data_IF_145300865080
#
_entry.id   IF_145300865080
#
_cell.length_a   1.000
_cell.length_b   1.000
_cell.length_c   1.000
_cell.angle_alpha   90.00
_cell.angle_beta   90.00
_cell.angle_gamma   90.00
#
_symmetry.space_group_name_H-M   'P 1'
#
loop_
_entity.id
_entity.type
_entity.pdbx_description
1 polymer ?
#
# COMPACT_ATOMS: atom_id res chain seq x y z
N UNK A 1 -23.08 5.44 22.64
CA UNK A 1 -23.33 3.98 22.24
C UNK A 1 -22.86 4.18 20.93
N UNK A 2 -21.24 3.48 21.06
CA UNK A 2 -20.34 2.59 19.71
C UNK A 2 -21.37 1.93 18.19
N UNK A 3 -21.22 2.66 17.33
CA UNK A 3 -22.40 2.03 15.79
C UNK A 3 -23.44 2.83 15.61
N UNK A 4 -23.97 3.67 16.38
CA UNK A 4 -25.21 4.23 16.09
C UNK A 4 -25.31 5.70 16.32
N UNK A 5 -24.01 6.34 15.49
CA UNK A 5 -23.84 7.45 15.01
C UNK A 5 -24.42 7.58 13.55
N UNK A 6 -25.11 8.78 13.50
CA UNK A 6 -25.80 8.77 12.78
C UNK A 6 -26.08 10.40 12.05
N UNK A 7 -26.27 10.72 10.79
CA UNK A 7 -26.55 12.31 9.89
C UNK A 7 -27.52 12.78 10.16
N UNK A 8 -28.50 11.54 10.67
CA UNK A 8 -30.35 11.86 10.28
C UNK A 8 -30.51 12.70 11.52
N UNK A 9 -31.75 13.79 11.42
CA UNK A 9 -32.34 14.87 12.44
C UNK A 9 -32.49 14.21 13.59
N UNK A 10 -31.93 15.13 14.93
CA UNK A 10 -32.09 14.87 16.22
C UNK A 10 -33.17 14.39 16.68
N UNK A 11 -34.69 14.51 15.73
CA UNK A 11 -35.74 13.91 16.26
C UNK A 11 -35.91 12.14 15.96
N UNK A 12 -35.37 12.20 14.62
CA UNK A 12 -35.24 10.80 13.95
C UNK A 12 -34.27 9.85 15.21
N UNK A 13 -32.83 10.50 15.45
CA UNK A 13 -31.76 9.89 16.41
C UNK A 13 -32.48 9.23 17.45
N UNK A 14 -33.35 10.33 18.13
CA UNK A 14 -33.96 9.78 19.30
C UNK A 14 -34.88 8.64 19.17
N UNK A 15 -35.81 9.13 18.07
CA UNK A 15 -36.72 8.06 17.82
C UNK A 15 -36.11 6.36 17.80
N UNK A 16 -34.90 5.95 16.58
CA UNK A 16 -34.13 5.15 16.26
C UNK A 16 -33.68 4.35 17.62
N UNK A 17 -33.02 5.14 18.21
CA UNK A 17 -32.58 4.73 19.90
C UNK A 17 -34.04 4.14 20.94
N UNK A 18 -34.76 4.82 20.98
CA UNK A 18 -36.01 4.48 21.65
C UNK A 18 -36.88 2.89 21.01
N UNK A 19 -36.26 2.64 19.99
CA UNK A 19 -36.63 1.33 19.01
C UNK A 19 -35.94 0.54 20.15
N UNK A 20 -34.57 0.66 20.51
CA UNK A 20 -33.97 -0.86 21.18
C UNK A 20 -34.06 -1.64 22.73
N UNK A 21 -34.15 -2.16 22.49
CA UNK A 21 -34.54 -2.72 23.91
C UNK A 21 -33.81 -2.47 25.33
N UNK A 22 -34.25 -1.87 26.49
CA UNK A 22 -33.62 -0.78 27.34
C UNK A 22 -33.12 0.18 27.05
N UNK A 23 -33.50 0.91 25.83
CA UNK A 23 -32.99 2.41 25.50
C UNK A 23 -34.32 3.29 25.42
N UNK A 24 -35.34 2.74 25.98
CA UNK A 24 -36.68 3.70 25.11
C UNK A 24 -36.45 4.90 26.17
N UNK A 25 -35.78 5.10 27.61
CA UNK A 25 -36.04 6.32 28.22
C UNK A 25 -34.48 6.77 28.43
N UNK A 26 -33.40 6.44 27.55
CA UNK A 26 -31.98 7.12 27.22
C UNK A 26 -31.80 8.41 27.03
N UNK A 27 -31.25 9.14 27.63
CA UNK A 27 -31.37 10.64 27.33
C UNK A 27 -30.26 10.46 26.62
N UNK A 28 -30.15 11.15 24.98
CA UNK A 28 -28.98 11.91 24.37
C UNK A 28 -27.84 12.81 24.91
N UNK A 29 -27.06 12.87 25.11
CA UNK A 29 -26.31 14.17 25.71
C UNK A 29 -25.31 14.89 24.56
N UNK A 30 -24.89 14.13 23.51
CA UNK A 30 -25.13 14.56 21.93
C UNK A 30 -25.18 14.14 21.21
N UNK A 31 -26.04 14.82 19.97
CA UNK A 31 -25.88 14.07 18.92
C UNK A 31 -25.38 13.45 18.04
N UNK A 32 -25.28 12.49 16.98
CA UNK A 32 -24.53 12.35 16.04
C UNK A 32 -24.23 13.07 14.95
N UNK A 33 -23.39 13.44 13.89
CA UNK A 33 -23.56 15.04 12.49
C UNK A 33 -22.96 14.16 11.61
N UNK A 34 -23.29 14.56 10.21
CA UNK A 34 -22.42 14.85 9.37
C UNK A 34 -21.81 15.17 9.08
N UNK A 35 -20.27 15.20 8.75
CA UNK A 35 -19.09 16.36 8.13
C UNK A 35 -19.34 16.10 6.10
N UNK A 36 -19.91 17.42 6.04
CA UNK A 36 -19.36 17.53 4.26
C UNK A 36 -18.24 18.05 4.08
N UNK A 37 -17.54 17.38 2.75
CA UNK A 37 -16.76 18.04 2.01
C UNK A 37 -16.60 19.00 0.82
N UNK A 38 -16.41 20.29 0.84
CA UNK A 38 -16.24 20.53 -0.64
C UNK A 38 -15.16 19.81 -1.54
N UNK A 39 -15.58 19.56 -2.69
CA UNK A 39 -14.99 19.10 -3.59
C UNK A 39 -15.02 19.29 -5.03
N UNK A 40 -13.68 19.20 -6.16
CA UNK A 40 -14.28 19.58 -7.36
C UNK A 40 -14.50 17.85 -7.95
N UNK A 41 -14.94 17.98 -9.14
CA UNK A 41 -15.29 16.78 -10.08
C UNK A 41 -14.05 16.40 -10.19
N UNK A 42 -13.31 14.86 -9.83
CA UNK A 42 -11.83 14.80 -9.99
C UNK A 42 -11.51 13.78 -11.75
N UNK A 43 -12.49 14.01 -12.89
CA UNK A 43 -12.70 14.00 -13.88
C UNK A 43 -11.85 15.31 -14.34
N UNK A 44 -12.26 16.29 -13.89
CA UNK A 44 -11.24 17.44 -14.30
C UNK A 44 -9.74 17.42 -14.75
N UNK A 45 -9.66 16.50 -13.88
CA UNK A 45 -7.55 16.28 -13.48
C UNK A 45 -7.25 14.91 -14.67
N UNK A 46 -6.17 15.42 -14.77
CA UNK A 46 -5.33 14.35 -15.60
C UNK A 46 -4.77 13.50 -14.59
N UNK A 47 -4.11 12.36 -15.37
CA UNK A 47 -3.18 11.39 -14.30
C UNK A 47 -2.43 11.92 -13.22
N UNK A 48 -1.48 12.91 -13.51
CA UNK A 48 -0.71 13.51 -12.96
C UNK A 48 -0.92 14.79 -11.75
N UNK A 49 -2.96 14.26 -11.53
CA UNK A 49 -3.54 15.76 -10.92
C UNK A 49 -3.53 16.92 -11.31
N UNK A 50 -3.20 17.08 -12.24
CA UNK A 50 -2.92 18.48 -13.18
C UNK A 50 -4.74 18.87 -13.50
N UNK A 51 -4.97 19.92 -13.36
CA UNK A 51 -6.43 20.58 -14.14
C UNK A 51 -6.37 20.24 -15.65
N UNK A 52 -7.10 20.00 -16.31
CA UNK A 52 -7.49 19.97 -17.58
C UNK A 52 -7.79 21.61 -17.97
N UNK A 53 -8.12 22.17 -17.56
CA UNK A 53 -8.49 23.65 -17.84
C UNK A 53 -7.62 24.52 -17.45
N UNK A 54 -6.84 24.53 -16.45
CA UNK A 54 -6.29 25.36 -15.89
C UNK A 54 -4.53 24.87 -15.82
N UNK A 55 -3.98 25.47 -17.09
CA UNK A 55 -2.45 24.74 -16.86
C UNK A 55 -1.65 25.09 -15.50
N UNK A 56 -0.70 23.91 -14.91
CA UNK A 56 -0.13 24.33 -14.06
C UNK A 56 -0.93 24.61 -12.76
N UNK A 57 -2.30 24.04 -12.46
CA UNK A 57 -3.17 24.19 -11.35
C UNK A 57 -3.30 22.45 -10.41
N UNK A 58 -3.19 22.42 -9.80
CA UNK A 58 -2.78 20.92 -9.11
C UNK A 58 -3.19 20.71 -8.39
N UNK A 59 -4.12 19.57 -7.91
CA UNK A 59 -5.06 19.26 -6.85
C UNK A 59 -4.47 18.19 -5.94
N UNK A 60 -4.84 18.21 -4.43
CA UNK A 60 -4.33 17.03 -3.52
C UNK A 60 -5.59 16.95 -2.50
N UNK A 61 -6.04 15.38 -2.07
CA UNK A 61 -6.53 15.24 -0.95
C UNK A 61 -8.03 15.59 -0.86
N UNK A 62 -8.52 16.24 -0.09
CA UNK A 62 -10.33 16.07 0.03
C UNK A 62 -10.89 17.10 -1.18
N UNK A 63 -9.72 17.74 -1.98
CA UNK A 63 -10.59 18.67 -3.01
C UNK A 63 -10.78 17.94 -4.30
N UNK A 64 -9.99 16.17 -4.16
CA UNK A 64 -10.15 15.20 -5.35
C UNK A 64 -11.27 14.77 -4.88
N UNK A 65 -12.22 15.15 -3.75
CA UNK A 65 -12.95 14.03 -3.33
C UNK A 65 -12.13 12.52 -2.33
N UNK A 66 -11.33 12.85 -1.89
CA UNK A 66 -10.75 11.90 -0.78
C UNK A 66 -11.12 12.17 0.43
N UNK A 67 -11.34 11.46 1.38
CA UNK A 67 -11.19 11.68 2.82
C UNK A 67 -10.73 11.31 3.84
N UNK A 68 -9.59 10.87 3.23
CA UNK A 68 -8.32 9.59 4.08
C UNK A 68 -7.45 10.59 4.27
N UNK A 69 -6.60 10.89 5.56
CA UNK A 69 -5.33 11.47 5.60
C UNK A 69 -4.01 11.35 5.17
N UNK A 70 -4.19 9.24 4.91
CA UNK A 70 -2.97 8.56 4.23
C UNK A 70 -3.16 9.43 2.03
N UNK A 71 -4.69 8.76 1.84
CA UNK A 71 -4.69 9.62 0.85
C UNK A 71 -4.66 11.11 0.49
N UNK A 72 -4.89 11.91 1.14
CA UNK A 72 -4.73 12.68 1.25
C UNK A 72 -2.81 13.59 0.77
N UNK A 73 -1.74 12.47 1.81
CA UNK A 73 -0.61 12.60 1.95
C UNK A 73 0.01 12.22 0.62
N UNK A 74 -0.61 10.86 0.26
CA UNK A 74 -0.18 10.87 -0.84
C UNK A 74 -0.15 11.01 -2.34
N UNK A 75 -1.88 11.96 -2.21
CA UNK A 75 -1.90 13.02 -3.47
C UNK A 75 -0.71 14.11 -3.87
N UNK A 76 -0.54 14.61 -2.20
CA UNK A 76 -0.52 15.96 -2.03
C UNK A 76 1.71 15.89 -2.07
N UNK A 77 2.09 14.66 -2.47
CA UNK A 77 3.20 14.21 -2.59
C UNK A 77 3.37 14.05 -3.99
N UNK A 78 2.58 13.48 -4.73
CA UNK A 78 2.00 13.22 -6.17
C UNK A 78 1.97 14.40 -6.90
N UNK A 79 1.17 14.84 -6.71
CA UNK A 79 0.79 16.38 -7.02
C UNK A 79 2.02 17.71 -7.03
N UNK A 80 2.92 17.14 -5.63
CA UNK A 80 4.51 18.32 -5.99
C UNK A 80 5.57 17.63 -6.84
N UNK A 81 5.43 16.35 -6.96
CA UNK A 81 6.38 15.68 -7.78
C UNK A 81 6.18 16.46 -9.21
N UNK A 82 4.75 16.27 -9.41
CA UNK A 82 4.51 16.37 -11.11
C UNK A 82 4.61 18.15 -10.99
N UNK A 83 3.94 18.93 -9.86
CA UNK A 83 4.29 20.25 -10.46
C UNK A 83 5.44 20.92 -10.49
N UNK A 84 6.60 20.14 -9.74
CA UNK A 84 7.84 20.65 -9.80
C UNK A 84 8.96 19.97 -11.38
N UNK A 85 8.01 18.88 -12.23
CA UNK A 85 8.38 18.00 -13.51
C UNK A 85 7.77 19.31 -14.35
N UNK A 86 6.98 19.75 -14.22
CA UNK A 86 6.09 20.92 -14.93
C UNK A 86 6.72 21.52 -15.30
N UNK A 87 7.11 22.24 -13.81
CA UNK A 87 8.00 23.66 -13.65
C UNK A 87 9.13 23.51 -14.34
N UNK A 88 9.75 22.45 -14.50
CA UNK A 88 11.06 22.33 -15.22
C UNK A 88 11.34 21.81 -16.31
N UNK A 89 9.81 21.84 -17.25
CA UNK A 89 9.91 21.23 -18.72
C UNK A 89 10.00 19.92 -18.76
N UNK A 90 9.78 18.65 -18.03
CA UNK A 90 9.83 17.42 -17.66
C UNK A 90 8.68 16.27 -17.97
N UNK A 91 9.02 15.21 -18.43
CA UNK A 91 7.71 14.49 -18.36
C UNK A 91 7.37 14.00 -17.29
N UNK A 92 5.89 14.18 -17.28
CA UNK A 92 4.53 13.99 -15.69
C UNK A 92 5.02 12.29 -15.40
N UNK A 93 5.67 12.43 -14.23
CA UNK A 93 5.44 11.21 -13.04
C UNK A 93 4.15 10.33 -13.38
N UNK A 94 3.78 9.30 -13.87
CA UNK A 94 2.82 8.65 -13.62
C UNK A 94 2.70 7.39 -13.53
N UNK A 95 2.42 6.93 -12.54
CA UNK A 95 2.55 5.86 -11.62
C UNK A 95 0.94 4.74 -11.84
N UNK A 96 1.32 4.10 -12.73
CA UNK A 96 0.23 2.81 -13.25
C UNK A 96 -0.12 1.96 -11.79
N UNK A 97 -1.31 1.62 -12.26
CA UNK A 97 -2.16 0.79 -11.08
C UNK A 97 -1.31 -0.53 -10.72
N UNK A 98 -0.51 -1.25 -11.54
CA UNK A 98 0.34 -2.24 -11.28
C UNK A 98 1.55 -1.80 -10.61
N UNK A 99 2.27 -0.50 -10.46
CA UNK A 99 3.28 0.22 -9.88
C UNK A 99 3.18 0.50 -8.39
N UNK A 100 1.93 0.91 -7.90
CA UNK A 100 1.70 1.69 -6.50
C UNK A 100 -0.05 1.81 -6.71
N UNK A 101 -0.06 1.77 -5.13
CA UNK A 101 -1.41 2.30 -4.58
C UNK A 101 -2.21 3.44 -4.94
N UNK A 102 -0.91 4.42 -5.12
CA UNK A 102 -0.88 5.87 -5.70
C UNK A 102 -1.54 5.95 -7.06
N UNK A 103 -0.84 5.11 -7.19
CA UNK A 103 -1.56 4.83 -9.31
C UNK A 103 -3.06 4.43 -9.41
N UNK A 104 -3.27 3.35 -8.48
CA UNK A 104 -4.85 2.92 -8.40
C UNK A 104 -5.42 4.18 -7.80
N UNK A 105 -5.10 4.90 -6.67
CA UNK A 105 -6.03 5.79 -6.61
C UNK A 105 -5.90 7.09 -7.52
N UNK A 106 -5.62 7.43 -8.10
CA UNK A 106 -4.83 8.74 -9.47
C UNK A 106 -5.93 8.13 -10.20
N UNK A 107 -5.79 7.06 -10.97
CA UNK A 107 -6.65 6.33 -12.09
C UNK A 107 -7.91 6.03 -11.92
N UNK A 108 -8.62 5.93 -10.63
CA UNK A 108 -9.96 5.50 -10.34
C UNK A 108 -10.14 7.20 -10.27
N UNK A 109 -9.57 8.11 -9.43
CA UNK A 109 -10.45 9.34 -9.00
C UNK A 109 -10.63 9.95 -10.82
N UNK A 110 -9.66 10.32 -11.39
CA UNK A 110 -9.07 10.85 -12.61
C UNK A 110 -9.91 10.22 -14.38
N UNK A 111 -10.02 8.92 -13.76
CA UNK A 111 -10.94 8.10 -14.97
C UNK A 111 -11.69 7.59 -14.41
N UNK A 112 -12.50 7.07 -13.43
CA UNK A 112 -14.04 7.09 -13.06
C UNK A 112 -14.72 7.75 -12.17
N UNK A 113 -13.88 8.84 -11.67
CA UNK A 113 -14.42 10.20 -10.82
C UNK A 113 -14.77 9.45 -9.43
N UNK A 114 -15.57 9.88 -8.61
CA UNK A 114 -16.36 9.42 -7.48
C UNK A 114 -18.11 10.13 -7.16
N UNK A 115 -18.90 9.83 -6.35
CA UNK A 115 -19.94 10.15 -6.02
C UNK A 115 -20.03 10.12 -4.73
N UNK A 116 -18.94 9.35 -4.09
CA UNK A 116 -18.94 9.17 -2.72
C UNK A 116 -16.88 9.44 -2.22
N UNK A 117 -17.39 9.93 -0.72
CA UNK A 117 -15.70 10.12 -0.64
C UNK A 117 -14.88 8.97 -1.20
N UNK A 118 -13.85 8.94 -1.75
CA UNK A 118 -13.22 8.15 -2.02
C UNK A 118 -12.15 7.62 -0.82
N UNK A 119 -11.99 6.00 -0.34
CA UNK A 119 -11.29 5.56 0.48
C UNK A 119 -10.67 4.53 -0.59
N UNK A 120 -9.14 4.16 -0.42
CA UNK A 120 -8.18 3.84 -0.52
C UNK A 120 -8.28 1.89 0.27
N UNK A 121 -9.15 0.94 -0.85
CA UNK A 121 -9.06 0.04 -0.35
C UNK A 121 -8.01 -1.61 -1.03
N UNK A 122 -7.68 -2.41 -0.45
CA UNK A 122 -6.90 -3.52 -1.02
C UNK A 122 -8.27 -3.90 -2.20
N UNK A 123 -9.08 -4.14 -2.09
CA UNK A 123 -10.21 -4.36 -2.86
C UNK A 123 -9.97 -3.91 -4.04
N UNK A 124 -9.75 -2.66 -4.26
CA UNK A 124 -9.87 -1.64 -5.61
C UNK A 124 -8.78 -2.02 -6.67
N UNK A 125 -7.26 -3.07 -5.81
CA UNK A 125 -6.16 -3.20 -6.66
C UNK A 125 -6.03 -4.09 -6.83
N UNK A 126 -6.16 -4.79 -8.18
CA UNK A 126 -5.96 -6.09 -9.34
C UNK A 126 -5.05 -6.58 -7.90
N UNK A 127 -3.12 -5.69 -8.83
CA UNK A 127 -1.73 -5.78 -8.13
C UNK A 127 -1.59 -6.36 -6.82
N UNK A 128 -2.93 -6.37 -6.13
CA UNK A 128 -2.64 -6.54 -4.50
C UNK A 128 -1.32 -7.33 -4.07
N UNK A 129 -1.51 -8.51 -4.83
CA UNK A 129 -0.52 -9.24 -3.83
C UNK A 129 1.09 -9.01 -4.60
N UNK A 130 0.96 -7.87 -5.96
CA UNK A 130 2.32 -7.57 -5.70
C UNK A 130 2.78 -5.65 -4.93
N UNK A 131 1.98 -5.25 -5.07
CA UNK A 131 1.73 -4.03 -4.35
C UNK A 131 2.17 -4.34 -2.22
N UNK A 132 2.80 -4.54 -2.43
CA UNK A 132 3.11 -5.25 -0.76
C UNK A 132 3.75 -3.78 -0.28
N UNK A 133 3.99 -4.07 1.12
CA UNK A 133 5.21 -2.61 1.65
C UNK A 133 6.53 -3.13 1.68
N UNK A 134 6.61 -4.63 1.83
CA UNK A 134 8.13 -5.43 1.89
C UNK A 134 8.91 -5.12 0.16
N UNK A 135 8.18 -4.81 -0.44
CA UNK A 135 9.28 -4.98 -1.58
C UNK A 135 8.57 -3.39 -2.34
N UNK A 136 8.52 -2.20 -2.04
CA UNK A 136 7.86 -1.10 -2.28
C UNK A 136 9.74 -0.07 -2.56
N UNK A 137 10.26 -0.63 -2.28
CA UNK A 137 11.64 0.18 -2.38
C UNK A 137 12.05 -0.40 -3.24
N UNK A 138 12.01 -1.56 -4.05
CA UNK A 138 12.42 -2.00 -5.43
C UNK A 138 11.44 -1.78 -6.72
N UNK A 139 9.95 -1.22 -5.96
CA UNK A 139 9.31 -0.78 -7.39
C UNK A 139 9.57 0.98 -7.26
N UNK A 140 9.80 1.56 -6.15
CA UNK A 140 9.42 2.91 -6.34
C UNK A 140 10.64 3.70 -6.03
N UNK A 141 11.50 3.20 -5.73
CA UNK A 141 13.13 3.67 -5.37
C UNK A 141 13.80 4.76 -6.78
N UNK A 142 13.76 3.84 -7.71
CA UNK A 142 14.05 3.91 -8.75
C UNK A 142 13.49 5.44 -9.76
N UNK A 143 12.37 5.75 -9.31
CA UNK A 143 11.62 5.98 -9.61
C UNK A 143 11.19 7.37 -8.58
N UNK A 144 11.80 7.28 -7.52
CA UNK A 144 12.34 8.96 -6.93
C UNK A 144 13.60 8.84 -6.90
N UNK A 145 14.37 7.86 -7.22
CA UNK A 145 15.61 8.90 -7.62
C UNK A 145 15.67 9.35 -9.04
N UNK A 146 14.65 9.04 -9.95
CA UNK A 146 14.46 9.82 -11.05
C UNK A 146 14.35 11.63 -10.97
N UNK A 147 13.28 11.54 -9.77
CA UNK A 147 12.51 12.32 -9.71
C UNK A 147 13.09 13.63 -8.51
N UNK A 148 14.49 13.02 -8.35
CA UNK A 148 15.27 13.89 -7.23
C UNK A 148 14.59 13.95 -5.69
N UNK A 149 14.07 12.79 -5.58
CA UNK A 149 13.48 12.68 -4.11
C UNK A 149 14.71 11.53 -3.12
N UNK A 150 15.21 11.04 -3.78
CA UNK A 150 16.29 9.93 -3.21
C UNK A 150 17.63 9.98 -3.32
N UNK A 151 18.35 10.22 -2.27
CA UNK A 151 19.46 10.89 -1.99
C UNK A 151 20.35 9.21 -2.23
N UNK A 152 21.75 9.87 -2.85
CA UNK A 152 22.61 9.19 -2.78
C UNK A 152 22.85 7.24 -2.13
N UNK A 153 22.64 7.66 -0.53
CA UNK A 153 22.69 6.91 0.44
C UNK A 153 22.04 5.94 0.63
N UNK A 154 20.50 6.57 0.12
CA UNK A 154 19.29 5.20 0.41
C UNK A 154 19.26 4.80 -0.88
N UNK A 155 20.17 4.89 -2.31
CA UNK A 155 20.01 4.22 -3.40
C UNK A 155 21.19 3.11 -3.28
N UNK A 156 22.06 3.23 -2.71
CA UNK A 156 23.09 2.88 -2.62
C UNK A 156 22.69 1.74 -1.39
N UNK A 157 21.83 1.79 -0.56
CA UNK A 157 21.34 0.92 0.76
C UNK A 157 20.17 0.14 -0.58
N UNK A 158 19.55 0.54 -1.08
CA UNK A 158 18.71 -0.59 -2.35
C UNK A 158 19.68 -1.53 -3.30
N UNK A 159 20.91 -0.70 -3.93
CA UNK A 159 21.75 -1.47 -4.54
C UNK A 159 22.16 -2.86 -4.39
N UNK A 160 22.81 -2.76 -2.86
CA UNK A 160 23.61 -3.36 -2.02
C UNK A 160 22.08 -4.62 -1.43
N UNK A 161 20.91 -4.16 -1.05
CA UNK A 161 19.90 -4.85 -0.61
C UNK A 161 19.58 -5.66 -1.95
N UNK A 162 19.55 -5.94 -3.17
CA UNK A 162 19.34 -6.14 -4.41
C UNK A 162 20.96 -6.93 -4.49
N UNK A 163 21.74 -6.56 -4.45
CA UNK A 163 23.14 -7.35 -4.62
C UNK A 163 23.00 -8.25 -3.38
N UNK A 164 22.72 -7.81 -2.45
CA UNK A 164 22.91 -9.33 -1.28
C UNK A 164 21.63 -10.47 -1.60
N UNK A 165 20.47 -10.14 -2.14
CA UNK A 165 19.26 -10.88 -2.86
C UNK A 165 19.94 -11.59 -3.98
N UNK A 166 20.84 -11.20 -5.08
CA UNK A 166 20.92 -12.28 -5.72
C UNK A 166 22.09 -13.14 -5.32
N UNK A 167 23.12 -12.57 -4.42
CA UNK A 167 24.10 -13.28 -3.78
C UNK A 167 23.38 -14.66 -3.41
N UNK A 168 22.45 -14.36 -2.91
CA UNK A 168 21.60 -15.31 -1.82
C UNK A 168 20.98 -16.20 -2.45
N UNK A 169 20.47 -15.91 -3.74
CA UNK A 169 19.74 -16.58 -4.75
C UNK A 169 20.68 -17.71 -6.09
N UNK A 170 22.11 -17.52 -5.72
CA UNK A 170 23.07 -18.19 -6.42
C UNK A 170 23.41 -18.87 -5.22
N UNK A 171 23.62 -19.05 -3.93
CA UNK A 171 23.85 -19.69 -2.74
C UNK A 171 22.90 -20.78 -2.93
N UNK A 172 21.24 -20.49 -3.20
CA UNK A 172 20.08 -21.22 -2.91
C UNK A 172 20.17 -22.55 -4.15
N UNK A 173 20.91 -22.27 -5.02
CA UNK A 173 21.01 -23.23 -6.38
C UNK A 173 22.21 -24.11 -5.89
N UNK A 174 23.03 -24.34 -4.76
CA UNK A 174 23.87 -24.99 -4.64
C UNK A 174 22.97 -26.40 -4.02
N UNK A 175 23.62 -27.65 -4.69
CA UNK A 175 22.93 -28.88 -4.08
C UNK A 175 24.08 -29.00 -2.95
N UNK A 176 23.78 -29.44 -1.78
CA UNK A 176 24.07 -29.83 -0.56
C UNK A 176 23.90 -31.44 -0.40
N UNK A 177 25.06 -32.33 -0.33
CA UNK A 177 24.91 -33.68 -0.19
C UNK A 177 24.23 -34.07 1.31
N UNK A 178 23.10 -35.41 1.20
CA UNK A 178 22.90 -36.00 2.64
C UNK A 178 23.37 -36.26 3.94
N UNK A 179 24.68 -34.91 3.88
CA UNK A 179 25.34 -35.39 5.13
C UNK A 179 25.04 -35.11 7.06
N UNK A 180 25.37 -35.82 7.54
CA UNK A 180 24.60 -36.32 9.10
C UNK A 180 24.25 -35.10 9.84
N UNK A 181 25.01 -33.99 9.87
CA UNK A 181 24.40 -32.35 10.13
C UNK A 181 22.95 -31.91 9.40
N UNK A 182 22.90 -32.27 8.07
CA UNK A 182 21.93 -32.04 7.05
C UNK A 182 20.97 -32.87 7.99
N UNK A 183 20.71 -34.16 7.78
CA UNK A 183 19.90 -35.32 8.45
C UNK A 183 19.75 -35.14 10.05
N UNK A 184 20.09 -34.89 10.51
CA UNK A 184 19.90 -34.46 12.08
C UNK A 184 18.84 -33.76 12.05
N UNK A 185 19.39 -32.43 11.33
CA UNK A 185 18.80 -31.40 11.37
C UNK A 185 17.07 -31.77 10.82
N UNK A 186 17.39 -32.18 9.45
CA UNK A 186 15.76 -32.84 8.81
C UNK A 186 14.71 -33.77 9.67
N UNK A 187 15.68 -34.39 10.55
CA UNK A 187 14.97 -35.40 11.66
C UNK A 187 14.21 -34.86 12.47
N UNK A 188 14.68 -33.66 13.06
CA UNK A 188 14.89 -32.66 14.57
C UNK A 188 13.11 -32.09 13.89
N UNK A 189 12.81 -31.66 12.75
CA UNK A 189 12.02 -31.27 12.27
C UNK A 189 10.67 -31.91 11.62
N UNK A 190 11.01 -33.03 11.69
CA UNK A 190 9.88 -33.91 11.26
C UNK A 190 9.99 -34.13 9.84
N UNK A 191 10.95 -33.96 9.26
CA UNK A 191 11.12 -33.91 7.92
C UNK A 191 11.75 -34.89 7.58
N UNK A 192 11.41 -35.84 6.19
CA UNK A 192 12.90 -36.62 5.73
C UNK A 192 13.63 -36.20 4.86
N UNK A 193 14.69 -37.30 5.87
CA UNK A 193 15.95 -36.51 4.95
C UNK A 193 15.91 -37.24 3.42
N UNK A 194 16.77 -35.99 2.55
CA UNK A 194 17.12 -36.13 0.97
C UNK A 194 17.94 -37.79 0.51
N UNK A 195 17.79 -38.60 0.18
CA UNK A 195 18.44 -39.96 -0.41
C UNK A 195 19.76 -39.10 -1.19
N UNK A 196 19.53 -38.12 -1.97
CA UNK A 196 20.78 -37.79 -2.79
C UNK A 196 20.97 -36.16 -2.25
N UNK A 197 21.72 -35.79 -2.78
CA UNK A 197 22.14 -34.19 -3.65
C UNK A 197 20.82 -33.47 -3.22
N UNK A 198 20.24 -32.49 -2.14
CA UNK A 198 19.45 -31.65 -2.82
C UNK A 198 19.73 -29.93 -2.85
N UNK A 199 19.31 -29.43 -3.61
CA UNK A 199 19.66 -27.76 -3.63
C UNK A 199 18.90 -27.39 -2.51
N UNK A 200 19.26 -26.21 -1.82
CA UNK A 200 19.24 -25.08 -1.02
C UNK A 200 17.71 -24.54 -1.04
N UNK A 201 17.10 -24.44 -2.09
CA UNK A 201 16.11 -23.58 -2.20
C UNK A 201 15.08 -25.12 -2.66
N UNK A 202 14.91 -26.13 -2.63
CA UNK A 202 14.25 -27.26 -2.21
C UNK A 202 13.95 -27.81 -1.57
N UNK A 203 15.08 -27.09 -0.46
CA UNK A 203 14.96 -27.36 0.93
C UNK A 203 14.30 -26.15 2.22
N UNK A 204 14.15 -24.98 1.25
CA UNK A 204 13.40 -24.21 2.07
C UNK A 204 11.55 -24.07 1.23
N UNK A 205 11.62 -24.89 0.36
CA UNK A 205 9.93 -25.58 0.45
C UNK A 205 9.58 -26.13 1.09
N UNK A 206 10.35 -26.87 1.77
CA UNK A 206 9.80 -27.71 2.93
C UNK A 206 8.83 -27.08 4.23
N UNK A 207 7.64 -27.70 4.00
CA UNK A 207 7.35 -27.10 5.11
C UNK A 207 7.48 -27.00 6.29
N UNK A 208 8.44 -27.74 7.18
CA UNK A 208 9.12 -26.78 8.54
C UNK A 208 10.38 -26.42 8.46
N UNK A 209 11.37 -26.38 7.24
CA UNK A 209 12.26 -25.95 7.04
C UNK A 209 11.99 -24.25 6.73
N UNK A 210 12.31 -23.23 7.47
CA UNK A 210 12.25 -22.22 7.01
C UNK A 210 13.65 -20.86 7.70
N UNK A 211 13.72 -20.33 6.65
CA UNK A 211 15.08 -19.12 7.29
C UNK A 211 15.01 -18.57 8.02
N UNK A 212 13.37 -18.13 8.25
CA UNK A 212 13.22 -17.33 9.71
C UNK A 212 13.73 -18.33 11.28
N UNK A 213 13.46 -19.34 11.02
CA UNK A 213 13.58 -20.41 12.13
C UNK A 213 14.68 -20.99 11.92
N UNK A 214 15.32 -20.93 10.81
CA UNK A 214 17.06 -21.91 10.84
C UNK A 214 17.71 -21.24 11.17
N UNK A 215 17.65 -19.49 10.93
CA UNK A 215 18.82 -18.63 11.34
C UNK A 215 18.66 -18.38 13.03
N UNK A 216 20.02 -18.22 13.29
CA UNK A 216 19.86 -17.31 15.39
C UNK A 216 19.03 -16.02 14.65
N UNK A 217 18.68 -15.90 15.20
CA UNK A 217 17.75 -13.85 15.29
C UNK A 217 19.14 -13.35 15.49
N UNK A 218 18.99 -12.27 15.28
CA UNK A 218 19.96 -11.63 15.06
C UNK A 218 20.14 -10.78 16.25
#
# INVERSE_FOLDING_TARGET
VQGMSTSLPADVQRDMLRTIPGMRNCHITRYGYAIEYDCIDPLSLNNALMSRDVAGLFFAGQMNGSSGYEEAAAQGLYAGINAALWIKGEEPLILSRADAYIGVLCDDLTGKGTNEPYRMMTSRAEYRLLLRQDNADERLTELGRRTGLISDERYARLMKKQQEIANARIKLEKSVPPEEKLIRLMESRGETPPKTGIKLSELLRRRNICLLYTSPSP
#
